data_IF_343140067192
#
_entry.id   IF_343140067192
#
_cell.length_a   1.000
_cell.length_b   1.000
_cell.length_c   1.000
_cell.angle_alpha   90.00
_cell.angle_beta   90.00
_cell.angle_gamma   90.00
#
_symmetry.space_group_name_H-M   'P 1'
#
loop_
_entity.id
_entity.type
_entity.pdbx_description
1 polymer ?
#
# COMPACT_ATOMS: atom_id res chain seq x y z
N UNK A 1 28.75 -35.18 3.92
CA UNK A 1 27.60 -33.33 4.09
C UNK A 1 26.22 -34.25 3.76
N UNK A 2 26.02 -34.53 3.15
CA UNK A 2 24.76 -34.82 2.79
C UNK A 2 23.51 -35.27 4.44
N UNK A 3 24.28 -36.14 4.99
CA UNK A 3 23.17 -36.12 6.12
C UNK A 3 23.67 -35.53 6.94
N UNK A 4 24.76 -34.74 7.45
CA UNK A 4 24.84 -33.64 8.54
C UNK A 4 24.35 -32.63 7.94
N UNK A 5 23.78 -31.96 6.73
CA UNK A 5 23.05 -31.14 6.52
C UNK A 5 21.34 -31.93 6.68
N UNK A 6 21.67 -32.99 6.10
CA UNK A 6 19.42 -33.22 6.28
C UNK A 6 19.22 -33.20 8.04
N UNK A 7 20.11 -33.54 8.82
CA UNK A 7 20.09 -33.93 10.23
C UNK A 7 19.75 -32.17 10.61
N UNK A 8 20.63 -31.14 10.09
CA UNK A 8 20.84 -29.94 10.96
C UNK A 8 19.34 -29.41 10.38
N UNK A 9 19.01 -29.53 8.87
CA UNK A 9 17.77 -28.89 8.63
C UNK A 9 16.25 -29.37 9.23
N UNK A 10 16.31 -31.38 9.61
CA UNK A 10 15.68 -31.54 10.61
C UNK A 10 15.31 -31.26 12.28
N UNK A 11 16.88 -30.90 12.47
CA UNK A 11 16.50 -30.56 13.81
C UNK A 11 16.17 -29.13 14.06
N UNK A 12 16.59 -28.27 12.79
CA UNK A 12 16.45 -26.30 13.21
C UNK A 12 15.52 -26.00 12.54
N UNK A 13 14.30 -27.03 11.51
CA UNK A 13 13.14 -26.95 10.69
C UNK A 13 13.44 -25.56 9.85
N UNK A 14 14.87 -25.23 9.27
CA UNK A 14 15.74 -24.60 8.04
C UNK A 14 16.41 -25.54 7.22
N UNK A 15 16.50 -24.54 6.07
CA UNK A 15 17.19 -25.01 5.04
C UNK A 15 18.66 -24.34 5.28
N UNK A 16 19.80 -25.21 4.86
CA UNK A 16 21.30 -24.18 5.53
C UNK A 16 21.89 -24.86 4.24
N UNK A 17 23.16 -24.09 4.33
CA UNK A 17 24.18 -24.28 3.27
C UNK A 17 25.38 -24.89 4.24
N UNK A 18 25.85 -26.08 3.91
CA UNK A 18 26.89 -26.59 4.93
C UNK A 18 28.41 -26.61 3.81
N UNK A 19 29.36 -25.75 4.39
CA UNK A 19 30.57 -26.39 3.71
C UNK A 19 31.78 -26.16 4.50
N UNK A 20 33.38 -26.53 4.05
CA UNK A 20 34.13 -26.65 4.64
C UNK A 20 34.59 -25.24 4.94
N UNK A 21 35.38 -25.19 6.51
CA UNK A 21 35.83 -23.85 6.60
C UNK A 21 37.16 -23.74 5.91
N UNK A 22 37.69 -22.47 5.09
CA UNK A 22 38.82 -22.60 4.35
C UNK A 22 39.39 -21.18 4.82
N UNK A 23 39.48 -20.60 6.13
CA UNK A 23 40.06 -19.26 6.15
C UNK A 23 39.18 -18.43 5.91
N UNK A 24 38.00 -17.91 5.16
CA UNK A 24 37.60 -16.83 4.44
C UNK A 24 36.58 -16.30 5.48
N UNK A 25 36.29 -14.88 4.94
CA UNK A 25 35.64 -14.21 6.03
C UNK A 25 33.96 -14.49 6.01
N UNK A 26 33.53 -14.30 6.88
CA UNK A 26 32.49 -15.13 7.62
C UNK A 26 30.88 -13.65 7.32
N UNK A 27 29.96 -14.13 6.76
CA UNK A 27 29.10 -13.28 6.95
C UNK A 27 28.42 -13.45 8.64
N UNK A 28 27.75 -12.01 8.56
CA UNK A 28 26.91 -11.97 9.79
C UNK A 28 25.75 -12.97 9.77
N UNK A 29 25.47 -13.82 9.41
CA UNK A 29 24.70 -14.71 9.38
C UNK A 29 25.26 -16.35 9.28
N UNK A 30 26.63 -16.27 9.20
CA UNK A 30 27.31 -17.91 9.19
C UNK A 30 27.69 -18.44 10.60
N UNK A 31 27.70 -19.24 10.75
CA UNK A 31 27.87 -19.87 11.86
C UNK A 31 28.80 -21.04 11.71
N UNK A 32 29.85 -21.15 12.95
CA UNK A 32 30.69 -22.21 12.67
C UNK A 32 30.83 -23.34 13.30
N UNK A 33 30.93 -24.36 13.05
CA UNK A 33 30.58 -25.85 13.73
C UNK A 33 31.53 -26.89 13.46
N UNK A 34 31.67 -27.52 14.03
CA UNK A 34 32.67 -28.90 14.63
C UNK A 34 32.44 -29.92 14.92
N UNK A 35 32.23 -30.95 13.26
CA UNK A 35 32.08 -32.24 12.97
C UNK A 35 33.03 -33.33 12.50
N UNK A 36 33.09 -34.44 13.14
CA UNK A 36 34.27 -34.90 13.14
C UNK A 36 35.87 -34.53 12.75
N UNK A 37 36.19 -33.65 13.65
CA UNK A 37 37.42 -32.92 13.73
C UNK A 37 37.68 -31.56 12.34
N UNK A 38 36.30 -31.60 11.95
CA UNK A 38 36.55 -30.55 10.93
C UNK A 38 35.17 -29.36 11.41
N UNK A 39 35.90 -27.95 10.65
CA UNK A 39 35.05 -26.84 11.39
C UNK A 39 34.25 -26.76 9.63
N UNK A 40 33.09 -26.32 9.64
CA UNK A 40 32.04 -26.13 8.63
C UNK A 40 31.24 -24.96 9.05
N UNK A 41 31.17 -24.70 7.85
CA UNK A 41 30.52 -22.74 7.84
C UNK A 41 29.03 -23.46 7.27
N UNK A 42 28.24 -23.01 8.28
CA UNK A 42 26.67 -23.00 8.17
C UNK A 42 26.12 -21.59 7.61
N UNK A 43 25.66 -21.69 6.91
CA UNK A 43 24.61 -20.21 6.20
C UNK A 43 23.45 -21.00 6.47
N UNK A 44 22.55 -19.99 7.03
CA UNK A 44 20.81 -20.17 7.11
C UNK A 44 20.15 -19.93 6.10
N UNK A 45 19.76 -20.45 5.01
CA UNK A 45 18.91 -19.87 4.21
C UNK A 45 17.90 -19.46 4.79
N UNK A 46 18.08 -17.97 5.45
CA UNK A 46 17.10 -17.20 6.14
C UNK A 46 16.34 -16.86 4.49
N UNK A 47 15.16 -17.67 4.69
CA UNK A 47 14.13 -17.12 3.49
C UNK A 47 13.34 -15.73 3.44
N UNK A 48 14.58 -14.72 4.49
CA UNK A 48 14.19 -13.48 4.76
C UNK A 48 14.98 -12.69 4.42
N UNK A 49 15.58 -12.90 3.53
CA UNK A 49 16.60 -11.69 3.00
C UNK A 49 15.80 -10.73 2.72
N UNK A 50 15.45 -9.98 2.79
CA UNK A 50 14.96 -8.37 3.02
C UNK A 50 16.64 -7.70 2.83
N UNK A 51 17.46 -8.31 3.64
CA UNK A 51 18.69 -7.07 3.64
C UNK A 51 19.60 -6.66 2.53
N UNK A 52 19.09 -7.82 1.33
CA UNK A 52 19.91 -7.46 0.00
C UNK A 52 18.80 -7.19 -1.06
N UNK A 53 17.32 -7.11 -0.73
CA UNK A 53 17.08 -6.30 -1.70
C UNK A 53 16.60 -5.07 -2.18
N UNK A 54 17.94 -4.96 -3.63
CA UNK A 54 17.47 -3.55 -3.97
C UNK A 54 16.38 -3.86 -5.53
N UNK A 55 16.04 -2.48 -5.53
CA UNK A 55 14.66 -2.74 -6.83
C UNK A 55 13.10 -2.08 -6.12
N UNK A 56 12.38 -2.32 -7.30
CA UNK A 56 11.02 -1.91 -6.74
C UNK A 56 10.23 -2.88 -5.87
N UNK A 57 9.63 -2.49 -5.21
CA UNK A 57 8.92 -3.06 -3.98
C UNK A 57 7.13 -3.14 -3.97
N UNK A 58 6.99 -4.09 -3.78
CA UNK A 58 5.23 -3.78 -4.20
C UNK A 58 4.42 -4.14 -2.71
N UNK A 59 3.67 -4.31 -2.27
CA UNK A 59 2.80 -4.83 -0.90
C UNK A 59 1.41 -5.12 -0.88
N UNK A 60 1.59 -6.44 -0.66
CA UNK A 60 -0.11 -6.52 -1.46
C UNK A 60 -0.50 -7.22 -0.11
N UNK A 61 -1.68 -6.42 0.20
CA UNK A 61 -2.70 -7.29 1.67
C UNK A 61 -3.38 -7.74 0.76
N UNK A 62 -4.17 -8.95 1.20
CA UNK A 62 -5.60 -9.27 0.97
C UNK A 62 -6.10 -10.54 2.13
N UNK A 63 -7.04 -10.02 2.62
CA UNK A 63 -7.57 -10.94 4.01
C UNK A 63 -7.99 -11.93 3.67
N UNK A 64 -7.74 -13.14 4.44
CA UNK A 64 -7.27 -14.34 4.59
C UNK A 64 -7.19 -15.48 3.17
N UNK A 65 -6.17 -14.82 2.58
CA UNK A 65 -5.85 -15.69 1.70
C UNK A 65 -4.84 -16.77 2.00
N UNK A 66 -4.43 -17.83 1.15
CA UNK A 66 -3.43 -18.28 1.34
C UNK A 66 -2.08 -17.77 0.75
N UNK A 67 -0.79 -17.99 1.12
CA UNK A 67 0.48 -17.71 1.01
C UNK A 67 0.85 -18.15 -0.58
N UNK A 68 1.03 -19.16 -0.70
CA UNK A 68 1.45 -19.92 -2.04
C UNK A 68 0.41 -20.15 -2.75
N UNK A 69 -1.28 -19.49 -2.52
CA UNK A 69 -2.11 -19.45 -3.65
C UNK A 69 -1.73 -18.04 -4.66
N UNK A 70 -1.83 -17.16 -3.35
CA UNK A 70 -1.80 -15.65 -4.35
C UNK A 70 0.06 -15.52 -4.68
N UNK A 71 0.92 -16.22 -4.30
CA UNK A 71 2.70 -16.27 -4.77
C UNK A 71 2.22 -16.88 -6.12
N UNK A 72 1.81 -17.89 -6.25
CA UNK A 72 1.76 -18.25 -7.84
C UNK A 72 0.42 -17.57 -8.48
N UNK A 73 0.06 -16.95 -7.88
CA UNK A 73 -0.67 -16.04 -9.51
C UNK A 73 0.15 -14.64 -10.05
N UNK A 74 0.88 -14.64 -8.87
CA UNK A 74 1.79 -13.60 -9.04
C UNK A 74 3.07 -13.87 -10.41
N UNK A 75 3.28 -15.17 -10.01
CA UNK A 75 4.68 -16.02 -10.89
C UNK A 75 4.04 -16.09 -12.37
N UNK A 76 2.55 -16.02 -12.23
CA UNK A 76 1.90 -16.56 -13.61
C UNK A 76 1.65 -15.14 -14.50
N UNK A 77 1.64 -14.04 -13.86
CA UNK A 77 1.96 -12.67 -14.04
C UNK A 77 2.74 -12.41 -14.50
N UNK A 78 3.63 -12.45 -13.68
CA UNK A 78 5.19 -11.50 -14.09
C UNK A 78 6.23 -12.62 -13.75
N UNK A 79 7.11 -12.46 -14.79
CA UNK A 79 8.87 -13.21 -14.84
C UNK A 79 9.85 -12.09 -13.79
N UNK A 80 11.15 -12.84 -13.09
CA UNK A 80 11.47 -11.97 -12.53
C UNK A 80 11.43 -11.32 -11.26
N UNK A 81 10.44 -11.94 -10.23
CA UNK A 81 9.93 -11.49 -9.53
C UNK A 81 10.09 -12.43 -7.86
N UNK A 82 10.41 -11.65 -6.84
CA UNK A 82 10.89 -12.25 -5.38
C UNK A 82 9.59 -11.88 -4.88
N UNK A 83 9.16 -12.71 -4.27
CA UNK A 83 7.93 -12.56 -2.85
C UNK A 83 8.48 -13.62 -1.94
N UNK A 84 7.97 -12.36 -0.50
CA UNK A 84 8.11 -13.07 0.55
C UNK A 84 6.98 -12.54 1.33
N UNK A 85 6.56 -13.61 2.51
CA UNK A 85 5.87 -12.84 3.35
C UNK A 85 6.41 -12.53 4.49
N UNK A 86 5.41 -11.18 5.24
CA UNK A 86 5.89 -10.58 6.13
C UNK A 86 4.70 -10.11 6.99
N UNK A 87 4.23 -9.91 8.06
CA UNK A 87 3.15 -10.27 8.67
C UNK A 87 1.51 -10.17 7.97
N UNK A 88 1.08 -9.03 7.77
CA UNK A 88 0.21 -9.33 6.72
C UNK A 88 -0.05 -9.01 5.58
N UNK A 89 1.24 -8.68 4.85
CA UNK A 89 1.87 -8.51 3.52
C UNK A 89 2.58 -9.04 2.64
N UNK A 90 1.81 -9.48 1.85
CA UNK A 90 2.85 -10.03 0.16
C UNK A 90 4.14 -9.00 -0.02
N UNK A 91 5.62 -9.22 0.10
CA UNK A 91 6.66 -8.45 -0.13
C UNK A 91 6.45 -9.17 -2.02
N UNK A 92 6.14 -8.47 -3.17
CA UNK A 92 6.65 -8.44 -4.10
C UNK A 92 7.67 -7.13 -4.69
N UNK A 93 9.27 -8.11 -4.91
CA UNK A 93 10.14 -7.23 -5.32
C UNK A 93 10.68 -7.61 -6.79
N UNK A 94 11.03 -6.98 -7.12
CA UNK A 94 11.66 -6.91 -8.79
C UNK A 94 12.60 -5.93 -9.21
N UNK A 95 13.84 -6.31 -9.74
CA UNK A 95 14.53 -5.36 -10.35
C UNK A 95 14.25 -4.39 -11.28
N UNK A 96 13.37 -4.49 -11.62
CA UNK A 96 12.52 -3.76 -12.70
C UNK A 96 10.81 -3.19 -12.40
N UNK A 97 10.95 -2.11 -13.25
CA UNK A 97 9.88 -1.96 -12.63
C UNK A 97 8.77 -2.35 -13.32
N UNK A 98 7.34 -3.26 -12.76
CA UNK A 98 6.02 -3.78 -13.04
C UNK A 98 5.28 -2.86 -13.60
N UNK A 99 4.63 -3.15 -14.33
CA UNK A 99 3.33 -2.55 -14.95
C UNK A 99 2.28 -3.45 -14.05
N UNK A 100 2.38 -3.35 -12.73
CA UNK A 100 1.43 -3.41 -12.09
C UNK A 100 0.75 -2.71 -11.45
N UNK A 101 -0.77 -2.18 -11.89
CA UNK A 101 -1.52 -1.37 -11.74
C UNK A 101 -3.25 -1.89 -11.74
N UNK A 102 -4.08 -0.88 -11.84
CA UNK A 102 -5.73 -1.32 -11.51
C UNK A 102 -5.66 -2.56 -12.33
N UNK A 103 -5.55 -2.43 -13.66
CA UNK A 103 -5.77 -4.01 -13.76
C UNK A 103 -5.73 -5.50 -13.54
N UNK A 104 -4.02 -5.30 -12.61
CA UNK A 104 -3.77 -6.51 -11.65
C UNK A 104 -4.18 -7.02 -10.52
N UNK A 105 -4.81 -5.58 -9.92
CA UNK A 105 -6.11 -5.90 -9.02
C UNK A 105 -6.94 -6.43 -9.08
N UNK A 106 -7.55 -5.70 -10.60
CA UNK A 106 -8.80 -6.67 -10.81
C UNK A 106 -8.85 -7.84 -11.27
N UNK A 107 -7.33 -8.61 -12.03
CA UNK A 107 -6.94 -9.77 -12.44
C UNK A 107 -7.20 -10.55 -10.64
N UNK A 108 -6.09 -10.19 -10.08
CA UNK A 108 -5.83 -10.83 -8.79
C UNK A 108 -7.39 -10.87 -8.01
N UNK A 109 -8.32 -9.94 -8.26
CA UNK A 109 -9.84 -9.99 -7.41
C UNK A 109 -10.42 -10.85 -7.83
N UNK A 110 -10.79 -11.19 -9.53
CA UNK A 110 -11.34 -12.03 -10.33
C UNK A 110 -10.96 -13.51 -9.72
N UNK A 111 -9.67 -13.74 -9.58
CA UNK A 111 -9.18 -15.11 -9.71
C UNK A 111 -9.56 -15.41 -8.42
N UNK A 112 -9.47 -14.43 -6.87
CA UNK A 112 -8.87 -15.08 -5.84
C UNK A 112 -10.69 -14.61 -4.93
N UNK A 113 -11.60 -13.97 -5.65
CA UNK A 113 -12.80 -13.51 -5.29
C UNK A 113 -13.24 -12.52 -3.96
N UNK A 114 -11.49 -12.08 -3.67
CA UNK A 114 -11.09 -11.28 -2.68
C UNK A 114 -10.79 -9.80 -3.02
N UNK A 115 -11.18 -9.07 -2.13
CA UNK A 115 -10.45 -7.49 -2.25
C UNK A 115 -9.18 -7.26 -2.02
N UNK A 116 -8.29 -6.82 -3.03
CA UNK A 116 -6.87 -7.03 -2.92
C UNK A 116 -6.41 -5.31 -2.95
N UNK A 117 -5.62 -4.98 -1.92
CA UNK A 117 -4.60 -3.70 -2.41
C UNK A 117 -3.05 -3.91 -2.34
N UNK A 118 -2.99 -3.11 -3.39
CA UNK A 118 -1.69 -3.13 -3.75
C UNK A 118 -1.05 -2.09 -3.31
N UNK A 119 -0.20 -2.03 -3.06
CA UNK A 119 1.41 -0.72 -2.54
C UNK A 119 2.47 -0.53 -3.14
N UNK A 120 2.72 0.67 -4.06
CA UNK A 120 3.72 0.73 -5.03
C UNK A 120 4.84 1.63 -4.16
N UNK A 121 5.65 0.82 -3.38
CA UNK A 121 6.52 1.14 -2.53
C UNK A 121 7.87 2.48 -3.24
N UNK A 122 7.93 1.97 -4.60
CA UNK A 122 8.89 3.09 -5.99
C UNK A 122 10.29 1.89 -5.47
N UNK A 123 11.27 2.42 -6.05
CA UNK A 123 12.83 1.73 -6.16
C UNK A 123 13.33 2.07 -4.87
N UNK A 124 13.67 0.88 -4.09
CA UNK A 124 14.21 1.05 -2.87
C UNK A 124 15.70 0.57 -3.12
N UNK A 125 16.80 1.05 -2.24
CA UNK A 125 18.01 0.77 -2.61
C UNK A 125 18.64 0.54 -1.05
N UNK A 126 17.84 0.66 0.00
CA UNK A 126 18.57 0.93 1.41
C UNK A 126 17.17 0.42 2.48
N UNK A 127 17.75 -0.55 3.49
CA UNK A 127 16.52 -1.70 4.05
C UNK A 127 15.99 -0.40 4.85
N UNK A 128 16.74 0.78 5.65
CA UNK A 128 15.88 1.50 6.13
C UNK A 128 14.29 2.68 5.32
N UNK A 129 14.50 2.59 4.46
CA UNK A 129 13.57 3.02 3.59
C UNK A 129 12.52 2.70 3.36
N UNK A 130 12.44 0.96 2.91
CA UNK A 130 11.84 0.41 2.82
C UNK A 130 11.33 -0.40 4.50
N UNK A 131 12.02 -0.22 5.76
CA UNK A 131 11.53 -0.68 6.80
C UNK A 131 10.05 0.31 7.04
N UNK A 132 10.73 1.95 6.89
CA UNK A 132 9.80 2.85 7.26
C UNK A 132 8.85 2.96 6.25
N UNK A 133 8.71 2.57 5.30
CA UNK A 133 7.67 2.79 4.04
C UNK A 133 6.55 1.57 4.35
N UNK A 134 6.89 0.45 4.76
CA UNK A 134 6.23 -0.89 4.96
C UNK A 134 5.70 -0.07 6.59
N UNK A 135 5.94 0.04 7.52
CA UNK A 135 5.80 0.63 8.60
C UNK A 135 4.50 1.90 9.10
N UNK A 136 5.01 2.75 7.64
CA UNK A 136 3.58 3.75 7.74
C UNK A 136 2.50 3.26 6.78
N UNK A 137 2.74 1.89 5.57
CA UNK A 137 1.70 1.26 4.52
C UNK A 137 0.61 0.89 6.03
N UNK A 138 1.47 -0.22 7.00
CA UNK A 138 0.70 -1.32 7.82
C UNK A 138 0.18 -0.11 9.08
N UNK A 139 0.71 0.98 9.51
CA UNK A 139 -0.06 2.27 9.98
C UNK A 139 -1.59 3.01 8.91
N UNK A 140 -1.15 2.98 8.00
CA UNK A 140 -2.15 3.68 7.23
C UNK A 140 -3.60 2.60 6.72
N UNK A 141 -2.93 1.12 6.73
CA UNK A 141 -3.53 0.26 6.01
C UNK A 141 -5.04 0.09 6.51
N UNK A 142 -6.17 0.66 8.11
CA UNK A 142 -6.85 0.69 8.59
C UNK A 142 -7.94 1.60 7.42
N UNK A 143 -7.30 2.65 8.12
CA UNK A 143 -7.89 3.74 7.19
C UNK A 143 -8.56 4.19 5.51
N UNK A 144 -6.83 3.33 5.30
CA UNK A 144 -7.26 2.75 3.93
C UNK A 144 -8.02 1.75 3.21
N UNK A 145 -8.52 0.41 4.00
CA UNK A 145 -9.96 0.20 4.21
C UNK A 145 -11.16 0.45 4.48
N UNK A 146 -10.87 1.27 5.34
CA UNK A 146 -12.38 2.08 5.97
C UNK A 146 -12.89 3.31 4.35
N UNK A 147 -11.45 3.75 3.89
CA UNK A 147 -12.20 4.51 2.41
C UNK A 147 -12.90 3.78 1.69
N UNK A 148 -12.87 2.62 1.50
CA UNK A 148 -13.50 1.66 0.73
C UNK A 148 -13.32 1.87 -0.36
N UNK A 149 -12.08 2.75 -1.02
CA UNK A 149 -12.03 3.00 -2.49
C UNK A 149 -12.09 1.68 -3.50
N UNK A 150 -12.44 2.24 -4.98
CA UNK A 150 -12.24 1.44 -6.06
C UNK A 150 -11.40 1.12 -6.41
N UNK A 151 -10.65 1.94 -6.07
CA UNK A 151 -9.45 1.58 -6.44
C UNK A 151 -7.96 1.32 -5.26
N UNK A 152 -7.92 0.04 -5.50
CA UNK A 152 -7.16 -0.49 -4.01
C UNK A 152 -5.62 -0.44 -4.38
N UNK A 153 -4.87 0.08 -5.59
CA UNK A 153 -3.62 0.29 -6.47
C UNK A 153 -2.82 1.88 -5.69
N UNK A 154 -2.19 1.93 -4.80
CA UNK A 154 -2.01 2.95 -3.52
C UNK A 154 -0.11 3.33 -4.07
N UNK A 155 0.23 4.41 -4.49
CA UNK A 155 1.11 4.62 -4.77
C UNK A 155 1.67 5.96 -3.69
N UNK A 156 3.05 6.03 -3.50
CA UNK A 156 3.56 7.06 -2.61
C UNK A 156 2.84 8.31 -2.31
N UNK A 157 2.04 9.23 -3.27
CA UNK A 157 1.14 10.32 -3.21
C UNK A 157 -0.26 9.78 -2.73
N UNK A 158 -0.99 8.62 -2.61
CA UNK A 158 -1.94 8.19 -1.70
C UNK A 158 -1.22 8.21 -0.30
N UNK A 159 -0.67 7.73 -0.43
CA UNK A 159 0.11 7.69 1.53
C UNK A 159 0.46 8.99 1.69
N UNK A 160 0.79 9.66 1.14
CA UNK A 160 1.31 11.12 1.65
C UNK A 160 -0.68 11.86 1.96
N UNK A 161 -1.32 11.48 1.17
CA UNK A 161 -2.91 11.58 1.21
C UNK A 161 -3.63 10.80 2.17
N UNK A 162 -3.48 9.84 2.86
CA UNK A 162 -3.80 9.41 4.16
C UNK A 162 -3.41 9.40 5.09
N UNK A 163 -1.78 9.61 4.92
CA UNK A 163 -1.10 10.22 5.71
C UNK A 163 -1.25 11.93 6.65
N UNK A 164 -1.66 12.58 5.42
CA UNK A 164 -2.50 13.93 5.69
C UNK A 164 -3.42 13.84 6.48
N UNK A 165 -4.53 13.26 6.18
CA UNK A 165 -6.20 12.98 6.34
C UNK A 165 -5.88 12.40 8.03
N UNK A 166 -5.42 11.31 8.24
CA UNK A 166 -4.60 11.34 9.35
C UNK A 166 -4.14 12.25 10.43
N UNK A 167 -3.37 12.88 10.13
CA UNK A 167 -3.15 13.90 10.86
C UNK A 167 -4.08 15.28 11.31
N UNK A 168 -4.65 15.33 10.53
CA UNK A 168 -5.64 16.34 10.81
C UNK A 168 -6.88 15.79 11.59
N UNK A 169 -7.17 14.22 11.25
CA UNK A 169 -8.01 13.55 12.81
C UNK A 169 -7.40 13.74 14.20
N UNK A 170 -6.02 13.80 14.14
CA UNK A 170 -5.54 13.37 15.58
C UNK A 170 -5.06 14.78 15.87
N UNK A 171 -5.11 15.57 14.97
CA UNK A 171 -4.86 17.43 15.88
C UNK A 171 -6.27 18.01 15.79
N UNK A 172 -6.04 18.08 17.41
CA UNK A 172 -7.56 18.91 17.78
C UNK A 172 -8.19 20.51 17.16
N UNK A 173 -6.60 21.28 16.79
CA UNK A 173 -6.84 22.39 16.38
C UNK A 173 -7.48 22.04 14.75
N UNK A 174 -6.57 21.44 14.15
CA UNK A 174 -7.34 21.08 12.64
C UNK A 174 -8.63 20.52 12.75
N UNK A 175 -8.99 19.65 13.48
CA UNK A 175 -10.12 19.22 13.49
C UNK A 175 -11.24 20.30 14.39
N UNK A 176 -10.98 21.25 14.92
CA UNK A 176 -11.59 22.04 15.36
C UNK A 176 -11.78 23.47 14.23
N UNK A 177 -11.19 23.87 13.50
CA UNK A 177 -10.75 24.91 12.12
C UNK A 177 -12.30 24.00 11.23
N UNK A 178 -12.40 22.94 10.92
CA UNK A 178 -13.49 22.38 10.10
C UNK A 178 -14.44 22.22 11.02
N UNK A 179 -15.12 22.69 10.34
CA UNK A 179 -16.70 22.56 10.49
C UNK A 179 -17.86 21.13 10.27
N UNK A 180 -17.42 19.92 10.57
CA UNK A 180 -18.05 18.91 10.56
C UNK A 180 -19.41 18.98 10.49
N UNK A 181 -20.71 20.00 11.21
CA UNK A 181 -21.46 20.03 11.65
C UNK A 181 -22.37 20.17 10.13
N UNK A 182 -21.46 21.70 9.26
CA UNK A 182 -21.99 22.21 7.90
C UNK A 182 -21.80 20.94 7.12
N UNK A 183 -20.57 20.20 7.08
CA UNK A 183 -20.46 19.43 6.40
C UNK A 183 -21.79 18.33 6.25
N UNK A 184 -22.25 17.99 7.71
CA UNK A 184 -23.14 16.98 8.10
C UNK A 184 -24.52 16.99 7.15
N UNK A 185 -24.67 18.75 7.80
CA UNK A 185 -25.89 19.19 6.71
C UNK A 185 -26.28 18.98 5.48
N UNK A 186 -25.10 19.17 4.40
CA UNK A 186 -25.19 19.19 3.26
C UNK A 186 -25.81 17.96 2.70
N UNK A 187 -26.53 17.72 1.33
CA UNK A 187 -26.53 16.41 0.85
C UNK A 187 -25.39 15.89 0.48
N UNK A 188 -25.21 14.76 0.79
CA UNK A 188 -23.94 13.31 0.26
C UNK A 188 -23.48 13.72 -1.32
N UNK A 189 -24.91 13.64 -1.82
CA UNK A 189 -24.51 13.53 -3.33
C UNK A 189 -23.77 14.60 -4.15
N UNK A 190 -24.12 16.49 -3.24
CA UNK A 190 -23.44 17.26 -3.46
C UNK A 190 -21.86 16.94 -2.82
N UNK A 191 -21.81 16.35 -1.93
CA UNK A 191 -20.21 16.54 -1.44
C UNK A 191 -19.60 15.45 -2.72
N UNK A 192 -19.96 14.18 -2.70
CA UNK A 192 -19.54 13.57 -3.96
C UNK A 192 -19.23 14.21 -5.11
N UNK A 193 -20.27 14.79 -5.54
CA UNK A 193 -20.20 15.85 -6.79
C UNK A 193 -19.23 16.77 -6.78
N UNK A 194 -18.63 17.21 -5.43
CA UNK A 194 -17.50 18.52 -5.42
C UNK A 194 -16.05 17.55 -4.88
N UNK A 195 -16.22 16.41 -4.74
CA UNK A 195 -14.97 15.31 -4.81
C UNK A 195 -15.05 14.88 -6.14
N UNK A 196 -15.74 14.50 -6.97
CA UNK A 196 -15.42 14.04 -8.36
C UNK A 196 -15.08 15.39 -9.13
N UNK A 197 -15.59 16.03 -9.09
CA UNK A 197 -14.71 17.94 -9.73
C UNK A 197 -13.63 17.49 -9.74
N UNK A 198 -13.33 17.33 -8.16
CA UNK A 198 -11.68 17.33 -7.74
C UNK A 198 -10.74 16.89 -8.51
N UNK A 199 -11.16 15.48 -8.58
CA UNK A 199 -10.79 14.43 -9.47
C UNK A 199 -10.62 14.63 -10.40
N UNK A 200 -11.75 15.26 -11.10
CA UNK A 200 -11.62 15.53 -12.89
C UNK A 200 -10.99 16.52 -13.11
N UNK A 201 -9.91 17.05 -12.02
CA UNK A 201 -8.65 18.32 -12.45
C UNK A 201 -10.11 19.74 -12.49
N UNK A 202 -10.60 19.87 -11.51
CA UNK A 202 -11.49 20.71 -11.49
C UNK A 202 -12.42 21.48 -13.08
N UNK A 203 -12.51 20.14 -13.99
CA UNK A 203 -12.70 20.06 -15.48
C UNK A 203 -14.72 20.09 -15.25
N UNK A 204 -14.96 20.79 -15.70
CA UNK A 204 -16.62 20.94 -15.84
C UNK A 204 -17.33 19.92 -17.19
N UNK A 205 -16.06 19.72 -18.37
CA UNK A 205 -16.68 18.93 -19.19
C UNK A 205 -16.47 17.36 -18.57
N UNK A 206 -14.94 17.29 -18.02
CA UNK A 206 -15.12 15.56 -17.54
C UNK A 206 -15.83 15.53 -16.61
N UNK A 207 -16.07 16.40 -15.61
CA UNK A 207 -16.65 15.83 -14.58
C UNK A 207 -18.59 15.58 -14.78
N UNK A 208 -18.97 16.18 -15.86
CA UNK A 208 -19.98 16.17 -16.37
C UNK A 208 -20.56 14.95 -17.10
N UNK A 209 -19.27 14.67 -18.10
CA UNK A 209 -19.07 13.07 -18.69
C UNK A 209 -19.12 11.92 -17.83
N UNK A 210 -18.01 11.98 -16.82
CA UNK A 210 -17.60 10.97 -16.18
C UNK A 210 -19.35 10.75 -15.28
N UNK A 211 -19.79 11.68 -14.33
CA UNK A 211 -20.96 11.87 -13.57
C UNK A 211 -22.26 11.59 -14.46
N UNK A 212 -22.42 11.56 -15.73
CA UNK A 212 -23.76 11.26 -16.65
C UNK A 212 -24.28 12.56 -16.82
N UNK A 213 -24.17 13.97 -16.04
CA UNK A 213 -24.99 15.09 -15.72
C UNK A 213 -24.47 15.67 -16.95
N UNK A 214 -25.94 16.70 -16.92
CA UNK A 214 -25.79 17.85 -18.09
C UNK A 214 -24.79 19.00 -17.40
N UNK A 215 -23.75 19.85 -18.14
CA UNK A 215 -22.65 20.67 -17.55
C UNK A 215 -23.30 21.92 -16.97
N UNK A 216 -24.90 22.20 -16.98
CA UNK A 216 -25.30 23.24 -16.26
C UNK A 216 -26.17 22.74 -14.89
N UNK A 217 -26.41 21.54 -14.55
CA UNK A 217 -26.88 20.73 -13.40
C UNK A 217 -25.59 20.76 -12.38
N UNK A 218 -24.39 20.54 -13.54
CA UNK A 218 -23.02 20.41 -12.74
C UNK A 218 -22.57 21.66 -12.09
N UNK A 219 -22.51 23.07 -12.73
CA UNK A 219 -22.32 24.50 -12.10
C UNK A 219 -23.24 24.51 -11.13
N UNK A 220 -25.02 24.45 -11.09
CA UNK A 220 -25.60 24.63 -10.39
C UNK A 220 -25.54 23.92 -9.20
N UNK A 221 -24.68 22.28 -9.04
CA UNK A 221 -24.49 21.21 -7.77
C UNK A 221 -23.26 22.58 -7.30
N UNK A 222 -22.22 22.92 -7.59
CA UNK A 222 -21.07 23.51 -7.06
C UNK A 222 -21.16 24.99 -7.14
N UNK A 223 -22.27 25.49 -7.48
CA UNK A 223 -22.76 26.81 -6.71
C UNK A 223 -23.44 26.44 -5.46
N UNK A 224 -24.40 25.68 -5.13
CA UNK A 224 -25.26 25.19 -3.83
C UNK A 224 -23.65 24.67 -3.10
N UNK A 225 -23.04 24.00 -3.54
CA UNK A 225 -21.76 24.01 -1.87
C UNK A 225 -20.88 24.85 -1.73
N UNK A 226 -20.91 25.94 -3.04
CA UNK A 226 -20.60 27.59 -2.39
C UNK A 226 -20.99 27.64 -1.21
N UNK A 227 -22.59 28.04 -1.99
CA UNK A 227 -23.69 29.00 -1.02
C UNK A 227 -23.68 28.38 0.01
N UNK A 228 -23.86 26.82 0.84
CA UNK A 228 -23.76 26.32 1.71
C UNK A 228 -22.45 26.21 2.60
N UNK A 229 -21.53 25.81 2.02
CA UNK A 229 -20.13 25.58 2.75
C UNK A 229 -19.55 26.85 2.52
N UNK A 230 -19.39 27.69 1.53
CA UNK A 230 -18.51 28.89 1.45
C UNK A 230 -17.20 28.60 0.42
N UNK A 231 -17.23 27.62 -0.12
CA UNK A 231 -16.18 26.88 -1.06
C UNK A 231 -16.61 27.14 -2.40
N UNK A 232 -15.72 27.91 -2.91
CA UNK A 232 -15.63 28.27 -4.47
C UNK A 232 -14.84 26.74 -4.83
N UNK A 233 -15.49 25.72 -5.71
CA UNK A 233 -14.55 24.55 -5.97
C UNK A 233 -13.51 25.30 -7.47
N UNK A 234 -14.16 26.01 -8.25
CA UNK A 234 -13.37 26.57 -9.24
C UNK A 234 -11.73 26.91 -8.92
N UNK A 235 -11.97 27.64 -7.54
CA UNK A 235 -10.47 28.04 -7.10
C UNK A 235 -9.55 26.68 -6.36
N UNK A 236 -8.80 26.52 -6.73
CA UNK A 236 -7.79 25.37 -6.30
C UNK A 236 -7.51 25.30 -4.76
N UNK A 237 -7.35 26.45 -4.18
CA UNK A 237 -7.03 26.55 -2.81
C UNK A 237 -8.32 25.95 -1.57
N UNK A 238 -9.67 26.96 -2.30
CA UNK A 238 -10.72 26.13 -1.50
C UNK A 238 -10.91 24.73 -2.19
N UNK A 239 -10.91 24.23 -3.31
CA UNK A 239 -11.48 23.25 -3.88
C UNK A 239 -9.96 22.06 -2.85
N UNK A 240 -9.01 22.22 -2.59
CA UNK A 240 -8.09 21.46 -1.42
C UNK A 240 -8.53 21.23 0.15
N UNK A 241 -9.11 22.96 0.43
CA UNK A 241 -9.64 22.71 2.16
C UNK A 241 -10.97 21.20 1.57
N UNK A 242 -11.89 21.83 0.75
CA UNK A 242 -13.17 21.04 1.12
C UNK A 242 -12.59 19.57 0.66
N UNK A 243 -11.30 19.09 0.05
CA UNK A 243 -11.51 17.75 -0.47
C UNK A 243 -10.81 17.26 1.45
N UNK A 244 -10.01 17.89 1.61
CA UNK A 244 -9.26 17.70 2.90
C UNK A 244 -10.86 17.09 3.87
N UNK A 245 -11.20 18.34 4.37
CA UNK A 245 -12.50 18.18 4.81
C UNK A 245 -13.54 17.20 5.02
N UNK A 246 -14.16 17.12 3.48
CA UNK A 246 -14.90 16.48 3.27
C UNK A 246 -14.78 14.84 3.69
N UNK A 247 -13.15 14.19 3.15
CA UNK A 247 -12.67 13.42 3.72
C UNK A 247 -11.91 12.46 4.75
N UNK A 248 -12.00 13.71 5.66
CA UNK A 248 -11.41 13.74 7.10
C UNK A 248 -13.33 13.26 7.85
N UNK A 249 -14.11 14.15 6.94
CA UNK A 249 -15.63 13.83 7.47
C UNK A 249 -16.32 11.80 7.25
N UNK A 250 -16.21 11.70 5.86
CA UNK A 250 -15.94 10.47 5.99
C UNK A 250 -15.47 9.50 6.64
N UNK A 251 -13.98 9.48 6.39
CA UNK A 251 -13.21 8.66 6.77
C UNK A 251 -13.01 8.78 8.53
N UNK A 252 -13.57 9.66 9.46
CA UNK A 252 -13.55 10.13 11.03
C UNK A 252 -14.59 10.16 12.04
N UNK A 253 -15.28 10.85 11.28
CA UNK A 253 -16.83 11.93 11.77
C UNK A 253 -18.30 11.09 11.15
N UNK A 254 -18.08 10.41 9.76
CA UNK A 254 -19.32 9.48 9.61
C UNK A 254 -19.31 8.28 10.46
N UNK A 255 -19.75 8.06 11.08
CA UNK A 255 -20.63 7.19 12.07
C UNK A 255 -22.05 6.93 11.58
#
# INVERSE_FOLDING_TARGET
>A
MEELKDFLERQLNKKINIYPYENQKLDASSHLVTFNNSIYVIDFLDKNNLDNLKGNFYLIYQPHIEFEYLKNIFYNLFEDINIIQHNSFFIVNSKYNLDINVTTQNIIETETYQSTYIFYLGKLDSKADFDFRLQLCSDLLPHIIKDNAENKFLNLFDLIRYKTLDLINEDNILNKLIDFNKIKSIDEELLYTGLKFINNDLNISKTSTSMFLHRNTLVYRLEKINEILGFDLKNFENAMIFYLSVKSYFLYKKI
#
